data_IF_324591937587
#
_entry.id   IF_324591937587
#
_cell.length_a   1.000
_cell.length_b   1.000
_cell.length_c   1.000
_cell.angle_alpha   90.00
_cell.angle_beta   90.00
_cell.angle_gamma   90.00
#
_symmetry.space_group_name_H-M   'P 1'
#
loop_
_entity.id
_entity.type
_entity.pdbx_description
1 polymer ?
#
# COMPACT_ATOMS: atom_id res chain seq x y z
N UNK A 1 10.62 -26.91 14.70
CA UNK A 1 10.26 -26.26 13.13
C UNK A 1 9.97 -24.74 13.62
N UNK A 2 10.55 -23.87 12.76
CA UNK A 2 10.45 -22.60 12.25
C UNK A 2 8.90 -21.72 12.58
N UNK A 3 8.67 -21.34 13.23
CA UNK A 3 7.46 -20.71 13.35
C UNK A 3 7.24 -20.13 11.84
N UNK A 4 5.84 -20.43 11.57
CA UNK A 4 5.57 -19.61 10.34
C UNK A 4 4.69 -18.57 10.87
N UNK A 5 5.78 -18.00 10.46
CA UNK A 5 5.13 -16.05 10.73
C UNK A 5 3.77 -15.71 10.06
N UNK A 6 3.08 -14.83 10.33
CA UNK A 6 1.88 -14.46 10.07
C UNK A 6 1.79 -13.93 9.08
N UNK A 7 1.10 -13.86 8.05
CA UNK A 7 1.08 -13.10 6.62
C UNK A 7 0.47 -11.32 7.02
N UNK A 8 0.99 -10.81 6.09
CA UNK A 8 0.08 -9.54 6.28
C UNK A 8 -0.19 -9.09 4.78
N UNK A 9 -1.71 -8.80 5.24
CA UNK A 9 -3.07 -9.16 4.38
C UNK A 9 -4.19 -7.99 4.63
N UNK A 10 -4.92 -8.30 3.85
CA UNK A 10 -6.13 -7.98 4.44
C UNK A 10 -6.00 -6.09 3.49
N UNK A 11 -6.55 -5.07 3.84
CA UNK A 11 -7.19 -3.90 3.76
C UNK A 11 -5.74 -2.91 3.98
N UNK A 12 -4.47 -2.87 3.84
CA UNK A 12 -3.42 -1.73 3.77
C UNK A 12 -3.55 -0.71 3.36
N UNK A 13 -3.62 0.67 3.92
CA UNK A 13 -3.57 1.59 3.10
C UNK A 13 -2.16 2.30 2.50
N UNK A 14 -1.40 2.02 2.06
CA UNK A 14 -0.58 3.13 1.31
C UNK A 14 -0.61 4.37 1.72
N UNK A 15 0.01 4.73 3.26
CA UNK A 15 0.12 6.18 3.86
C UNK A 15 0.90 7.05 2.23
N UNK A 16 -0.06 8.62 3.18
CA UNK A 16 0.66 9.72 2.43
C UNK A 16 0.82 10.42 3.26
N UNK A 17 2.03 11.11 3.51
CA UNK A 17 2.43 12.03 4.52
C UNK A 17 2.05 13.84 4.14
N UNK A 18 1.53 13.86 4.93
CA UNK A 18 0.79 15.49 4.92
C UNK A 18 2.16 16.10 5.41
N UNK A 19 2.34 17.46 4.60
CA UNK A 19 2.79 18.26 4.90
C UNK A 19 2.36 19.82 5.47
N UNK A 20 3.21 20.67 5.52
CA UNK A 20 2.52 22.14 6.11
C UNK A 20 3.41 22.68 4.70
N UNK A 21 2.85 24.16 4.92
CA UNK A 21 2.32 25.09 3.66
C UNK A 21 4.39 25.79 3.72
N UNK A 22 4.84 24.96 4.33
CA UNK A 22 6.41 25.46 4.35
C UNK A 22 7.25 23.89 3.74
N UNK A 23 6.00 23.03 3.52
CA UNK A 23 7.02 21.61 3.13
C UNK A 23 7.38 20.25 4.54
N UNK A 24 7.75 21.02 5.37
CA UNK A 24 7.79 20.58 6.58
C UNK A 24 6.67 19.21 7.25
N UNK A 25 6.98 18.38 7.44
CA UNK A 25 6.00 16.63 7.93
C UNK A 25 5.30 17.38 9.09
N UNK A 26 3.65 17.15 8.28
CA UNK A 26 2.78 18.04 9.59
C UNK A 26 2.25 16.42 10.33
N UNK A 27 3.10 16.44 11.82
CA UNK A 27 2.75 15.39 12.56
C UNK A 27 1.33 14.90 13.17
N UNK A 28 0.49 16.40 13.40
CA UNK A 28 -0.69 16.49 13.83
C UNK A 28 -1.73 15.92 12.53
N UNK A 29 -1.56 16.67 11.78
CA UNK A 29 -2.36 15.86 10.57
C UNK A 29 -2.21 14.43 10.31
N UNK A 30 -0.82 13.80 10.64
CA UNK A 30 -0.38 12.52 10.33
C UNK A 30 -1.01 11.69 11.00
N UNK A 31 -0.92 12.12 12.77
CA UNK A 31 -2.05 11.11 13.28
C UNK A 31 -3.48 10.92 13.18
N UNK A 32 -3.93 12.23 13.17
CA UNK A 32 -5.14 12.74 12.25
C UNK A 32 -5.68 11.34 11.20
N UNK A 33 -4.60 11.27 10.41
CA UNK A 33 -4.39 10.45 8.92
C UNK A 33 -4.52 8.76 9.37
N UNK A 34 -3.61 8.68 10.71
CA UNK A 34 -3.62 7.09 11.35
C UNK A 34 -5.07 6.68 11.47
N UNK A 35 -5.40 7.66 12.75
CA UNK A 35 -6.54 7.18 13.49
C UNK A 35 -8.22 7.02 12.57
N UNK A 36 -7.97 7.63 11.25
CA UNK A 36 -9.04 8.16 9.93
C UNK A 36 -8.46 6.55 9.44
N UNK A 37 -7.58 5.90 9.02
CA UNK A 37 -6.99 4.42 8.75
C UNK A 37 -7.51 3.45 9.70
N UNK A 38 -7.83 3.46 10.65
CA UNK A 38 -8.17 2.30 11.79
C UNK A 38 -9.99 2.94 12.13
N UNK A 39 -10.31 3.94 12.34
CA UNK A 39 -11.79 4.00 12.12
C UNK A 39 -12.20 3.56 10.86
N UNK A 40 -11.65 3.46 9.60
CA UNK A 40 -12.49 2.83 8.52
C UNK A 40 -11.82 1.49 8.06
N UNK A 41 -10.92 0.92 9.21
CA UNK A 41 -11.17 -0.61 9.28
C UNK A 41 -10.12 -1.10 8.82
N UNK A 42 -9.15 -0.59 8.02
CA UNK A 42 -7.36 -0.86 7.86
C UNK A 42 -6.90 -1.85 8.79
N UNK A 43 -6.77 -3.03 8.16
CA UNK A 43 -6.13 -3.95 8.56
C UNK A 43 -4.42 -4.02 8.56
N UNK A 44 -3.64 -3.46 8.05
CA UNK A 44 -2.33 -3.07 8.10
C UNK A 44 -1.97 -1.51 7.62
N UNK A 45 -0.89 -0.92 8.30
CA UNK A 45 -0.47 0.39 7.61
C UNK A 45 0.87 0.38 6.51
N UNK A 46 0.76 0.65 5.53
CA UNK A 46 2.51 0.81 5.04
C UNK A 46 2.98 2.25 5.09
N UNK A 47 3.27 2.34 5.97
CA UNK A 47 3.98 3.86 6.39
C UNK A 47 5.07 4.62 5.63
N UNK A 48 6.25 4.00 5.06
CA UNK A 48 6.81 4.26 4.19
C UNK A 48 6.66 4.03 2.41
N UNK A 49 6.45 4.21 1.47
CA UNK A 49 6.33 3.93 0.21
C UNK A 49 6.28 5.15 -0.92
N UNK A 50 5.77 4.55 -2.00
CA UNK A 50 5.61 5.48 -3.14
C UNK A 50 4.67 6.65 -2.84
N UNK A 51 3.38 6.38 -1.97
CA UNK A 51 2.61 7.60 -1.78
C UNK A 51 3.00 8.05 -0.89
N UNK A 52 3.60 7.92 0.15
CA UNK A 52 4.39 8.89 1.31
C UNK A 52 5.19 9.44 0.56
N UNK A 53 5.98 9.78 -0.73
CA UNK A 53 6.78 9.96 -1.53
C UNK A 53 8.21 10.13 -0.78
N UNK A 54 8.42 8.57 -0.65
CA UNK A 54 9.12 8.42 0.37
C UNK A 54 10.76 8.65 -0.88
N UNK A 55 10.62 8.94 -2.26
CA UNK A 55 11.76 9.47 -3.18
C UNK A 55 12.27 10.79 -2.85
N UNK A 56 11.42 11.73 -2.17
CA UNK A 56 11.20 13.26 -1.97
C UNK A 56 11.62 13.10 -0.36
N UNK A 57 12.09 11.87 0.52
CA UNK A 57 12.34 12.48 2.05
C UNK A 57 13.25 11.67 2.19
N UNK A 58 14.52 12.53 3.36
CA UNK A 58 15.43 11.84 3.59
C UNK A 58 15.26 10.76 4.14
N UNK A 59 16.75 10.26 4.54
CA UNK A 59 16.25 8.69 5.81
C UNK A 59 16.09 9.62 6.75
N UNK A 60 16.65 10.59 7.09
CA UNK A 60 16.16 10.38 8.51
C UNK A 60 14.17 11.06 8.47
N UNK A 61 13.72 11.27 8.04
CA UNK A 61 12.40 12.00 7.62
C UNK A 61 11.80 10.39 7.54
N UNK A 62 11.86 9.81 6.50
CA UNK A 62 11.29 8.33 6.35
C UNK A 62 11.28 7.34 7.70
N UNK A 63 12.79 7.54 8.41
CA UNK A 63 12.65 6.71 9.96
C UNK A 63 11.86 7.20 10.90
N UNK A 64 12.02 8.38 10.72
CA UNK A 64 11.17 9.44 11.85
C UNK A 64 9.32 9.20 11.29
N UNK A 65 8.92 8.99 10.24
CA UNK A 65 7.72 8.50 10.06
C UNK A 65 7.21 7.22 10.35
N UNK A 66 8.29 6.33 9.99
CA UNK A 66 7.93 5.03 10.37
C UNK A 66 7.73 5.15 11.91
N UNK A 67 8.78 5.73 12.63
CA UNK A 67 9.05 5.07 14.27
C UNK A 67 6.98 6.05 14.72
N UNK A 68 7.17 7.85 14.11
CA UNK A 68 5.82 8.20 14.63
C UNK A 68 4.61 7.22 13.75
N UNK A 69 4.50 6.24 13.01
CA UNK A 69 3.26 5.04 12.55
C UNK A 69 3.50 4.12 13.85
N UNK A 70 4.86 3.62 14.03
CA UNK A 70 4.26 2.55 15.17
C UNK A 70 4.22 2.78 16.28
N UNK A 71 4.76 4.34 16.71
CA UNK A 71 3.92 4.60 18.32
C UNK A 71 2.37 5.42 18.17
N UNK A 72 1.65 5.85 17.32
CA UNK A 72 0.76 6.19 17.21
C UNK A 72 -0.45 5.02 17.06
N UNK A 73 -0.07 4.27 16.17
CA UNK A 73 -1.06 2.92 16.13
C UNK A 73 -0.73 1.90 17.21
N UNK A 74 0.56 1.85 18.32
CA UNK A 74 0.02 1.20 19.36
C UNK A 74 -0.03 -0.20 19.21
N UNK A 75 -0.01 -0.64 17.95
CA UNK A 75 0.07 -2.54 17.94
C UNK A 75 -0.98 -2.72 17.55
N UNK A 76 -2.27 -1.72 17.07
CA UNK A 76 -3.36 -1.86 16.99
C UNK A 76 -3.48 -2.88 15.72
N UNK A 77 -2.71 -2.64 14.62
CA UNK A 77 -2.20 -3.06 13.37
C UNK A 77 -1.18 -3.24 13.15
N UNK A 78 -0.23 -4.31 12.23
CA UNK A 78 0.78 -4.28 11.99
C UNK A 78 0.92 -2.90 11.20
N UNK A 79 2.05 -2.57 11.14
CA UNK A 79 2.74 -1.21 10.57
C UNK A 79 4.13 -2.19 9.84
N UNK A 80 3.78 -1.81 8.32
CA UNK A 80 5.16 -2.13 7.47
C UNK A 80 5.55 -0.69 6.62
N UNK A 81 6.85 -0.53 6.51
CA UNK A 81 7.95 0.43 5.46
C UNK A 81 8.46 -0.50 4.82
N UNK A 82 8.68 0.39 3.30
CA UNK A 82 10.15 0.05 2.54
C UNK A 82 10.51 1.60 2.95
N UNK A 83 11.72 1.84 1.80
CA UNK A 83 12.42 3.05 2.28
C UNK A 83 13.72 2.97 1.77
N UNK A 84 14.17 2.05 1.21
CA UNK A 84 15.70 1.91 0.78
C UNK A 84 14.96 2.60 -1.01
N UNK A 85 16.19 3.54 -1.42
CA UNK A 85 15.61 4.03 -2.86
C UNK A 85 17.31 4.55 -3.39
N UNK A 86 18.48 3.94 -2.45
CA UNK A 86 19.33 4.44 -3.03
C UNK A 86 20.02 3.30 -4.41
N UNK A 87 20.63 3.45 -5.00
CA UNK A 87 21.24 2.69 -6.49
C UNK A 87 22.45 1.70 -5.96
N UNK A 88 22.80 2.64 -5.01
CA UNK A 88 24.11 1.31 -5.47
C UNK A 88 23.95 0.16 -3.86
N UNK A 89 23.90 -0.82 -3.72
CA UNK A 89 24.17 -2.03 -3.03
C UNK A 89 24.38 -1.45 -0.98
N UNK A 90 25.08 -1.01 -1.03
CA UNK A 90 25.77 -0.58 0.63
C UNK A 90 24.69 0.46 1.18
N UNK A 91 24.85 1.50 0.29
CA UNK A 91 23.43 2.27 0.53
C UNK A 91 21.96 1.68 1.19
N UNK A 92 21.87 1.20 0.05
CA UNK A 92 20.40 -0.10 0.09
C UNK A 92 20.26 -0.57 1.08
N UNK A 93 21.45 -1.50 1.72
CA UNK A 93 21.85 -2.28 3.07
C UNK A 93 21.80 -1.16 4.32
N UNK A 94 22.13 -0.28 4.02
CA UNK A 94 22.20 1.00 5.46
C UNK A 94 20.89 1.47 5.56
N UNK A 95 20.36 1.56 4.26
CA UNK A 95 18.73 2.47 4.37
C UNK A 95 17.71 1.12 5.18
N UNK A 96 17.71 0.12 4.75
CA UNK A 96 17.09 -1.20 5.13
C UNK A 96 17.60 -1.53 6.43
N UNK A 97 18.81 -1.36 7.19
CA UNK A 97 19.12 -1.59 8.45
C UNK A 97 18.33 -0.49 9.35
N UNK A 98 18.84 1.16 8.87
CA UNK A 98 17.87 2.08 9.62
C UNK A 98 16.23 1.89 9.64
N UNK A 99 15.99 1.49 8.52
CA UNK A 99 14.20 1.41 8.90
C UNK A 99 14.40 0.10 9.34
N UNK A 100 14.74 -0.59 9.62
CA UNK A 100 14.53 -2.28 10.19
C UNK A 100 14.90 -1.53 11.88
N UNK A 101 15.38 -0.82 12.79
CA UNK A 101 15.58 -0.20 13.77
C UNK A 101 14.20 0.56 14.69
N UNK A 102 13.32 0.96 13.43
CA UNK A 102 11.92 1.44 13.39
C UNK A 102 11.06 1.21 14.72
N UNK A 103 11.12 0.08 14.39
CA UNK A 103 9.94 -0.70 15.10
C UNK A 103 9.15 -1.13 13.85
N UNK A 104 8.89 -1.72 13.02
CA UNK A 104 7.99 -1.58 12.37
C UNK A 104 7.43 -3.08 12.31
N UNK A 105 6.40 -4.42 11.93
CA UNK A 105 6.45 -4.87 12.04
C UNK A 105 6.69 -6.30 11.23
N UNK A 106 7.05 -5.30 9.65
CA UNK A 106 7.64 -6.09 8.43
C UNK A 106 8.32 -5.06 7.61
N UNK A 107 9.09 -4.91 7.19
CA UNK A 107 10.09 -4.41 6.31
C UNK A 107 9.96 -4.94 4.84
N UNK A 108 9.29 -3.94 4.09
CA UNK A 108 9.45 -4.46 2.42
C UNK A 108 10.51 -3.82 1.78
N UNK A 109 11.05 -4.67 0.65
CA UNK A 109 12.25 -4.11 -0.15
C UNK A 109 11.20 -4.32 -1.42
N UNK A 110 12.14 -3.51 -2.55
CA UNK A 110 11.46 -2.83 -3.38
C UNK A 110 12.03 -3.14 -4.68
N UNK A 111 11.60 -4.33 -5.55
CA UNK A 111 11.70 -4.88 -6.79
C UNK A 111 12.69 -4.49 -7.39
N UNK A 112 12.23 -3.38 -8.12
CA UNK A 112 13.79 -3.00 -9.53
C UNK A 112 14.81 -2.37 -8.78
N UNK A 113 14.94 -2.50 -7.73
CA UNK A 113 16.16 -2.36 -6.98
C UNK A 113 17.22 -4.01 -6.46
N UNK A 114 16.56 -4.81 -6.59
CA UNK A 114 17.54 -5.95 -6.57
C UNK A 114 17.96 -6.39 -8.18
N UNK A 115 17.39 -6.80 -8.70
CA UNK A 115 17.44 -7.18 -10.46
C UNK A 115 17.15 -6.02 -11.45
N UNK A 116 17.68 -5.10 -11.59
CA UNK A 116 17.68 -3.75 -12.58
C UNK A 116 17.18 -4.16 -13.69
N UNK A 117 18.23 -5.39 -14.28
CA UNK A 117 18.34 -5.50 -16.04
C UNK A 117 17.51 -7.17 -16.16
N UNK A 118 16.67 -7.32 -14.96
CA UNK A 118 16.05 -8.74 -15.27
C UNK A 118 16.80 -9.86 -15.59
N UNK A 119 18.30 -9.92 -15.02
CA UNK A 119 19.23 -10.95 -15.76
C UNK A 119 19.09 -12.48 -14.98
N UNK A 120 17.65 -12.28 -13.81
CA UNK A 120 17.17 -13.83 -13.70
C UNK A 120 17.51 -14.15 -11.87
N UNK A 121 16.59 -15.50 -11.66
CA UNK A 121 16.36 -15.38 -10.09
C UNK A 121 17.86 -15.45 -9.50
N UNK A 122 18.94 -15.81 -10.21
CA UNK A 122 20.52 -15.48 -9.80
C UNK A 122 20.87 -14.72 -9.22
N UNK A 123 20.59 -13.21 -10.28
CA UNK A 123 21.06 -11.93 -9.77
C UNK A 123 20.08 -11.80 -8.79
N UNK A 124 19.03 -11.75 -8.88
CA UNK A 124 18.19 -11.67 -7.73
C UNK A 124 18.19 -11.92 -6.25
N UNK A 125 18.48 -13.21 -6.45
CA UNK A 125 18.89 -14.01 -4.92
C UNK A 125 20.28 -13.45 -4.05
N UNK A 126 21.64 -13.15 -5.34
CA UNK A 126 22.57 -11.90 -5.10
C UNK A 126 22.38 -10.99 -4.42
N UNK A 127 21.28 -10.42 -4.96
CA UNK A 127 21.05 -8.99 -4.42
C UNK A 127 20.22 -8.87 -3.29
N UNK A 128 19.04 -9.58 -3.36
CA UNK A 128 18.61 -10.04 -2.33
C UNK A 128 19.13 -10.59 -0.98
N UNK A 129 20.01 -11.68 -1.11
CA UNK A 129 20.73 -11.56 0.11
C UNK A 129 21.99 -10.26 0.57
N UNK A 130 23.11 -9.72 -0.38
CA UNK A 130 23.56 -8.67 -0.22
C UNK A 130 22.42 -7.34 0.89
N UNK A 131 21.26 -7.17 0.58
CA UNK A 131 20.55 -6.08 0.86
C UNK A 131 20.00 -6.54 2.17
N UNK A 132 19.49 -7.90 2.25
CA UNK A 132 19.25 -8.39 3.83
C UNK A 132 20.19 -9.43 5.14
N UNK A 133 21.11 -9.42 4.21
CA UNK A 133 22.32 -9.38 5.26
C UNK A 133 22.35 -8.92 6.83
N UNK A 134 22.37 -8.04 6.68
CA UNK A 134 23.02 -7.76 7.88
C UNK A 134 21.36 -7.19 9.10
N UNK A 135 19.85 -7.44 8.14
CA UNK A 135 18.95 -7.24 9.07
C UNK A 135 18.48 -8.59 10.14
N UNK A 136 17.94 -8.22 11.14
CA UNK A 136 17.26 -9.62 11.88
C UNK A 136 17.04 -10.56 11.23
N UNK A 137 17.10 -11.98 11.70
CA UNK A 137 16.80 -12.64 11.07
C UNK A 137 14.88 -13.22 11.38
N UNK A 138 14.56 -12.80 12.39
CA UNK A 138 13.60 -12.57 13.04
C UNK A 138 12.22 -11.92 12.23
N UNK A 139 12.85 -10.53 11.60
CA UNK A 139 12.12 -9.36 11.31
C UNK A 139 11.35 -9.87 9.96
N UNK A 140 10.32 -9.85 9.84
CA UNK A 140 9.28 -10.39 8.46
C UNK A 140 9.75 -9.39 7.39
N UNK A 141 9.46 -9.62 6.15
CA UNK A 141 10.06 -9.37 4.61
C UNK A 141 8.94 -9.10 3.86
N UNK A 142 8.47 -8.23 3.05
CA UNK A 142 7.83 -8.05 1.70
C UNK A 142 8.81 -7.75 1.02
N UNK A 143 7.72 -7.99 -0.31
CA UNK A 143 8.40 -7.23 -1.24
C UNK A 143 7.05 -6.04 -2.09
N UNK A 144 8.05 -5.10 -2.97
CA UNK A 144 6.65 -4.17 -3.21
C UNK A 144 6.93 -3.89 -4.99
N UNK A 145 6.43 -4.07 -6.06
CA UNK A 145 6.77 -4.19 -6.91
C UNK A 145 6.77 -2.57 -7.31
N UNK A 146 7.38 -1.96 -7.18
CA UNK A 146 7.54 -0.37 -6.80
C UNK A 146 7.40 0.16 -8.26
N UNK A 147 6.63 0.87 -8.91
CA UNK A 147 6.84 1.63 -10.35
C UNK A 147 7.46 2.72 -10.71
N UNK A 148 7.94 3.10 -9.70
CA UNK A 148 9.04 4.25 -9.65
C UNK A 148 10.41 4.02 -9.44
N UNK A 149 11.51 3.69 -9.74
CA UNK A 149 11.39 4.48 -11.09
C UNK A 149 11.28 4.12 -12.17
N UNK A 150 10.97 2.73 -12.02
CA UNK A 150 10.38 2.08 -13.30
C UNK A 150 9.78 0.52 -12.73
N UNK A 151 8.81 0.53 -12.96
CA UNK A 151 7.79 -1.05 -13.15
C UNK A 151 8.93 -2.29 -13.38
N UNK A 152 8.80 -2.89 -12.19
CA UNK A 152 9.46 -4.46 -12.50
C UNK A 152 8.83 -5.33 -11.99
N UNK A 153 8.27 -6.49 -12.38
CA UNK A 153 7.35 -7.00 -11.93
C UNK A 153 8.07 -8.81 -11.53
N UNK A 154 8.04 -9.39 -10.59
CA UNK A 154 8.16 -10.93 -9.75
C UNK A 154 7.91 -11.18 -10.89
N UNK A 155 9.20 -12.25 -11.13
CA UNK A 155 8.84 -13.54 -12.15
C UNK A 155 8.23 -14.66 -11.51
N UNK A 156 8.10 -15.51 -11.71
CA UNK A 156 7.25 -16.86 -11.40
C UNK A 156 8.28 -17.56 -10.14
N UNK A 157 9.38 -17.88 -10.59
CA UNK A 157 10.45 -18.15 -10.03
C UNK A 157 10.94 -17.23 -8.80
N UNK A 158 10.71 -16.27 -8.67
CA UNK A 158 11.09 -15.20 -7.69
C UNK A 158 9.83 -15.14 -6.85
N UNK A 159 8.62 -15.59 -7.45
CA UNK A 159 7.97 -16.09 -6.60
C UNK A 159 7.84 -17.20 -5.69
N UNK A 160 7.69 -18.29 -6.14
CA UNK A 160 8.13 -19.79 -5.82
C UNK A 160 9.92 -19.50 -4.35
N UNK A 161 10.40 -19.02 -5.08
CA UNK A 161 11.70 -18.90 -4.36
C UNK A 161 11.27 -17.70 -2.51
N UNK A 162 10.59 -16.75 -2.93
CA UNK A 162 9.55 -16.48 -1.98
C UNK A 162 8.84 -16.77 -1.15
N UNK A 163 8.28 -17.56 -1.61
CA UNK A 163 7.45 -18.55 -1.02
C UNK A 163 7.86 -19.69 -0.25
N UNK A 164 9.08 -20.08 -0.25
CA UNK A 164 9.77 -20.84 -0.12
C UNK A 164 10.54 -20.93 1.18
N UNK A 165 10.61 -19.01 0.76
CA UNK A 165 11.64 -18.66 2.42
C UNK A 165 10.62 -17.90 3.75
N UNK A 166 10.27 -18.91 4.59
CA UNK A 166 9.79 -18.33 5.56
C UNK A 166 9.85 -16.69 5.95
N UNK A 167 10.84 -15.96 5.79
CA UNK A 167 10.62 -14.39 6.22
C UNK A 167 9.83 -13.75 5.37
N UNK A 168 9.44 -14.17 4.35
CA UNK A 168 8.79 -13.40 3.69
C UNK A 168 7.05 -13.73 3.63
N UNK A 169 6.56 -12.37 4.00
CA UNK A 169 5.19 -12.85 4.66
C UNK A 169 4.06 -11.75 3.23
N UNK A 170 4.29 -11.00 2.76
CA UNK A 170 3.39 -10.67 1.68
C UNK A 170 4.81 -9.97 0.62
N UNK A 171 3.96 -10.26 -0.89
CA UNK A 171 3.54 -9.39 -1.80
C UNK A 171 2.45 -8.14 -2.02
N UNK A 172 3.21 -6.94 -2.59
CA UNK A 172 2.46 -5.32 -2.71
C UNK A 172 2.59 -6.07 -4.34
N UNK A 173 1.83 -6.83 -5.22
CA UNK A 173 1.42 -7.17 -6.41
C UNK A 173 0.73 -5.91 -7.04
N UNK A 174 1.33 -5.10 -8.39
CA UNK A 174 1.04 -4.33 -9.01
C UNK A 174 1.58 -4.58 -10.52
N UNK A 175 0.78 -5.76 -10.62
CA UNK A 175 1.13 -6.29 -12.30
C UNK A 175 0.19 -5.72 -12.94
N UNK A 176 -1.55 -5.16 -11.80
CA UNK A 176 -2.71 -4.80 -12.72
C UNK A 176 -3.36 -5.97 -13.76
N UNK A 177 -3.17 -7.34 -13.53
CA UNK A 177 -3.33 -8.33 -14.12
C UNK A 177 -3.90 -9.38 -13.20
N UNK A 178 -5.16 -9.53 -13.61
CA UNK A 178 -5.76 -10.74 -13.16
C UNK A 178 -5.44 -12.45 -12.46
N UNK A 179 -5.05 -12.74 -14.08
CA UNK A 179 -4.35 -14.19 -14.31
C UNK A 179 -3.23 -13.76 -13.79
N UNK A 180 -1.87 -13.08 -14.01
CA UNK A 180 -0.83 -12.77 -13.22
C UNK A 180 -1.52 -13.00 -11.46
N UNK A 181 -2.28 -11.94 -11.13
CA UNK A 181 -2.39 -12.56 -9.82
C UNK A 181 -3.12 -13.79 -9.14
N UNK A 182 -3.97 -14.29 -10.17
CA UNK A 182 -4.04 -15.43 -9.51
C UNK A 182 -3.12 -17.11 -9.76
N UNK A 183 -2.12 -16.60 -10.86
CA UNK A 183 -1.12 -17.47 -10.81
C UNK A 183 -0.37 -17.53 -9.86
N UNK A 184 0.19 -16.47 -9.38
CA UNK A 184 1.02 -15.84 -7.87
C UNK A 184 0.16 -16.55 -6.70
N UNK A 185 -1.15 -16.33 -6.52
CA UNK A 185 -2.13 -17.07 -5.64
C UNK A 185 -2.00 -18.64 -5.45
N UNK A 186 -1.76 -19.27 -6.51
CA UNK A 186 -1.44 -20.59 -6.90
C UNK A 186 0.05 -21.01 -6.79
N UNK A 187 0.92 -20.00 -7.04
CA UNK A 187 2.45 -20.28 -6.52
C UNK A 187 2.87 -20.10 -4.98
N UNK A 188 1.76 -18.82 -4.31
CA UNK A 188 2.10 -18.76 -2.72
C UNK A 188 1.28 -20.00 -2.10
N UNK A 189 0.38 -21.04 -2.65
CA UNK A 189 -0.55 -21.08 -2.09
C UNK A 189 -0.10 -22.68 -0.89
N UNK A 190 -0.39 -22.62 -0.08
CA UNK A 190 0.33 -23.32 1.23
C UNK A 190 1.61 -22.57 1.98
N UNK A 191 2.09 -21.89 1.64
CA UNK A 191 3.66 -20.57 2.10
C UNK A 191 2.71 -19.44 3.14
N UNK A 192 3.65 -19.00 3.98
CA UNK A 192 3.23 -18.18 4.50
C UNK A 192 3.55 -16.94 3.61
N UNK A 193 3.50 -16.58 2.49
CA UNK A 193 3.33 -15.25 1.40
C UNK A 193 1.97 -15.32 1.30
N UNK A 194 1.73 -14.13 1.71
CA UNK A 194 0.10 -13.29 1.51
C UNK A 194 0.73 -13.01 -0.44
N UNK A 195 -0.78 -12.23 -1.22
CA UNK A 195 -0.57 -12.06 -2.38
C UNK A 195 -1.64 -10.34 -1.92
N UNK A 196 -1.11 -9.25 -2.03
CA UNK A 196 -1.73 -7.56 -1.72
C UNK A 196 -2.18 -7.70 -2.94
N UNK A 197 -3.22 -7.37 -3.46
CA UNK A 197 -3.57 -6.68 -5.01
C UNK A 197 -3.01 -5.22 -4.99
N UNK A 198 -2.92 -4.12 -5.89
CA UNK A 198 -2.73 -3.01 -5.68
C UNK A 198 -3.86 -1.87 -6.31
N UNK A 199 -4.12 -2.61 -7.89
CA UNK A 199 -5.04 -2.22 -8.51
C UNK A 199 -6.48 -2.04 -8.19
N UNK A 200 -7.15 -0.89 -8.02
CA UNK A 200 -8.61 -1.06 -7.90
C UNK A 200 -9.87 -1.81 -8.70
N UNK A 201 -9.07 -1.40 -10.39
CA UNK A 201 -9.87 -2.31 -11.39
C UNK A 201 -10.06 -3.60 -11.37
N UNK A 202 -8.75 -4.31 -10.92
CA UNK A 202 -9.06 -5.68 -10.67
C UNK A 202 -9.52 -6.71 -9.28
N UNK A 203 -9.74 -5.55 -8.04
CA UNK A 203 -9.84 -6.01 -6.87
C UNK A 203 -11.15 -6.80 -6.53
N UNK A 204 -12.08 -6.49 -7.07
CA UNK A 204 -13.43 -7.41 -6.59
C UNK A 204 -12.72 -8.96 -7.24
N UNK A 205 -12.39 -9.25 -8.36
CA UNK A 205 -12.07 -10.77 -8.97
C UNK A 205 -10.70 -11.27 -8.92
N UNK A 206 -9.82 -10.31 -8.27
CA UNK A 206 -8.56 -10.61 -7.29
C UNK A 206 -9.40 -11.29 -5.99
N UNK A 207 -10.26 -10.27 -5.04
CA UNK A 207 -10.21 -11.38 -3.90
C UNK A 207 -11.38 -12.75 -4.58
N UNK A 208 -11.91 -12.35 -5.14
CA UNK A 208 -12.72 -14.38 -5.70
C UNK A 208 -11.82 -15.13 -6.10
N UNK A 209 -10.79 -14.37 -6.47
CA UNK A 209 -9.23 -15.45 -7.50
C UNK A 209 -8.67 -15.69 -5.83
N UNK A 210 -9.13 -15.00 -4.24
CA UNK A 210 -8.60 -16.00 -3.04
C UNK A 210 -7.38 -14.89 -3.04
N UNK A 211 -7.31 -13.22 -3.71
CA UNK A 211 -6.32 -12.60 -3.03
C UNK A 211 -6.34 -12.36 -1.50
N UNK A 212 -5.46 -12.32 -0.91
CA UNK A 212 -5.17 -12.38 0.67
C UNK A 212 -5.55 -10.67 0.83
N UNK A 213 -5.27 -9.98 0.31
CA UNK A 213 -5.24 -8.35 0.94
C UNK A 213 -5.37 -7.41 -0.65
N UNK A 214 -5.78 -5.88 0.02
CA UNK A 214 -5.55 -4.76 -1.38
C UNK A 214 -4.91 -3.76 -0.12
N UNK A 215 -3.21 -3.47 -1.39
CA UNK A 215 -2.59 -2.64 -0.84
C UNK A 215 -2.30 -1.48 -2.13
N UNK A 216 -3.40 -0.95 -2.32
CA UNK A 216 -4.15 -0.05 -3.78
C UNK A 216 -4.07 1.41 -2.75
N UNK A 217 -3.45 2.64 -3.94
CA UNK A 217 -3.56 3.55 -3.23
C UNK A 217 -4.91 4.30 -3.07
N UNK A 218 -6.42 3.76 -3.67
CA UNK A 218 -7.76 4.27 -3.37
C UNK A 218 -8.18 3.88 -1.92
N UNK A 219 -6.85 2.84 -0.98
CA UNK A 219 -7.44 2.98 0.54
C UNK A 219 -7.19 4.01 1.24
N UNK A 220 -6.91 5.38 0.14
CA UNK A 220 -6.37 6.71 0.74
C UNK A 220 -7.39 7.67 0.89
N UNK A 221 -9.20 6.93 0.32
CA UNK A 221 -10.22 7.32 -0.02
C UNK A 221 -11.36 6.62 0.88
N UNK A 222 -11.34 5.42 0.63
CA UNK A 222 -12.62 4.44 1.06
C UNK A 222 -12.45 2.74 1.68
N UNK A 223 -11.20 2.80 2.31
CA UNK A 223 -10.68 1.42 2.84
C UNK A 223 -11.88 0.39 3.45
N UNK A 224 -12.98 1.66 3.77
CA UNK A 224 -14.06 0.48 4.84
C UNK A 224 -14.79 0.03 3.14
N UNK A 225 -14.77 0.45 2.35
CA UNK A 225 -15.99 -0.20 1.00
C UNK A 225 -15.01 -1.06 0.44
N UNK A 226 -13.59 -1.56 0.44
CA UNK A 226 -12.60 -2.50 0.22
C UNK A 226 -12.53 -3.37 0.82
N UNK A 227 -12.92 -3.51 2.28
CA UNK A 227 -13.13 -3.97 3.27
C UNK A 227 -14.21 -4.98 2.99
N UNK A 228 -15.15 -4.12 3.11
CA UNK A 228 -16.77 -4.71 3.24
C UNK A 228 -16.82 -5.21 1.64
N UNK A 229 -16.56 -5.21 0.55
CA UNK A 229 -16.26 -5.96 -0.69
C UNK A 229 -15.41 -7.12 -0.25
N UNK A 230 -14.40 -7.17 0.34
CA UNK A 230 -13.29 -8.65 0.52
C UNK A 230 -14.25 -9.72 2.04
N UNK A 231 -14.93 -8.89 2.59
CA UNK A 231 -15.32 -9.35 4.26
C UNK A 231 -16.91 -9.91 4.01
N UNK A 232 -17.83 -9.09 2.99
CA UNK A 232 -19.16 -9.74 3.09
C UNK A 232 -19.92 -9.18 1.55
N UNK A 233 -18.94 -8.89 0.40
CA UNK A 233 -19.09 -9.16 -1.10
C UNK A 233 -19.74 -10.22 -1.14
N UNK A 234 -18.92 -11.47 -0.87
CA UNK A 234 -19.25 -12.91 -1.25
C UNK A 234 -20.86 -13.20 -1.19
N UNK A 235 -21.29 -12.53 0.19
CA UNK A 235 -22.90 -12.71 0.56
C UNK A 235 -23.69 -11.74 -0.30
N UNK A 236 -23.05 -10.67 -0.70
CA UNK A 236 -24.43 -10.00 -1.31
C UNK A 236 -23.42 -9.43 -2.85
N UNK A 237 -23.29 -10.23 -3.91
CA UNK A 237 -22.92 -10.30 -5.14
C UNK A 237 -23.55 -9.11 -6.16
N UNK A 238 -24.42 -8.87 -6.01
CA UNK A 238 -24.93 -7.50 -6.81
C UNK A 238 -24.35 -6.43 -6.61
N UNK A 239 -25.01 -6.28 -5.25
CA UNK A 239 -24.04 -4.98 -4.59
C UNK A 239 -22.36 -4.66 -4.71
N UNK A 240 -21.90 -6.12 -4.52
CA UNK A 240 -20.11 -6.38 -4.89
C UNK A 240 -20.38 -5.62 -6.08
N UNK A 241 -20.86 -6.34 -7.23
CA UNK A 241 -20.31 -5.83 -8.28
C UNK A 241 -21.00 -4.22 -8.92
N UNK A 242 -21.31 -3.72 -8.32
CA UNK A 242 -22.15 -2.15 -8.27
C UNK A 242 -20.50 -1.36 -7.97
N UNK A 243 -20.37 -1.84 -6.63
CA UNK A 243 -19.48 -1.13 -5.69
C UNK A 243 -18.37 -1.46 -6.67
N UNK A 244 -17.62 -2.74 -6.97
CA UNK A 244 -16.77 -2.54 -7.84
C UNK A 244 -16.39 -1.60 -9.27
N UNK A 245 -17.25 -1.43 -9.89
CA UNK A 245 -17.62 -0.83 -11.06
C UNK A 245 -17.11 0.66 -9.99
N UNK A 246 -18.07 1.44 -9.14
CA UNK A 246 -17.63 2.70 -8.72
C UNK A 246 -16.07 2.71 -8.21
N UNK A 247 -15.48 1.76 -7.22
CA UNK A 247 -14.60 1.96 -7.15
C UNK A 247 -13.11 1.68 -8.35
N UNK A 248 -13.36 1.05 -9.31
CA UNK A 248 -12.21 1.24 -10.50
C UNK A 248 -12.49 2.58 -11.31
N UNK A 249 -13.80 2.79 -11.49
CA UNK A 249 -14.21 4.48 -11.86
C UNK A 249 -13.33 5.62 -11.06
N UNK A 250 -13.82 5.09 -9.59
CA UNK A 250 -13.43 6.56 -8.69
C UNK A 250 -11.59 6.24 -8.85
N UNK A 251 -10.88 5.42 -8.86
CA UNK A 251 -9.41 4.88 -8.79
C UNK A 251 -9.00 5.55 -10.04
N UNK A 252 -9.52 5.33 -11.36
CA UNK A 252 -9.37 5.81 -12.53
C UNK A 252 -8.50 7.65 -12.34
N UNK A 253 -9.36 7.98 -11.44
CA UNK A 253 -9.02 9.60 -11.26
C UNK A 253 -7.65 9.97 -10.38
N UNK A 254 -6.48 8.66 -10.10
CA UNK A 254 -5.16 8.82 -9.76
C UNK A 254 -4.21 9.46 -10.34
N UNK A 255 -4.29 9.11 -12.04
CA UNK A 255 -4.02 10.41 -13.45
C UNK A 255 -3.98 11.96 -12.67
N UNK A 256 -5.07 12.37 -12.02
CA UNK A 256 -5.24 13.89 -11.91
C UNK A 256 -4.69 14.19 -11.17
N UNK A 257 -3.25 14.05 -10.15
CA UNK A 257 -2.09 14.36 -9.65
C UNK A 257 -1.97 13.70 -8.36
N UNK A 258 -1.91 12.27 -8.29
CA UNK A 258 -1.60 11.72 -6.74
C UNK A 258 -0.29 11.80 -6.92
N UNK A 259 -0.07 11.78 -5.45
CA UNK A 259 -0.67 11.78 -4.05
C UNK A 259 -1.29 13.33 -3.84
N UNK A 260 -1.26 14.30 -4.61
CA UNK A 260 -1.43 15.17 -4.22
C UNK A 260 -3.24 15.60 -4.14
N UNK A 261 -3.75 14.88 -5.26
CA UNK A 261 -5.22 14.45 -4.84
C UNK A 261 -6.10 13.94 -3.78
N UNK A 262 -5.13 12.65 -3.22
CA UNK A 262 -5.57 12.67 -2.14
C UNK A 262 -5.27 12.94 -0.81
N UNK A 263 -4.21 14.24 -0.70
CA UNK A 263 -4.34 15.25 0.10
C UNK A 263 -5.36 16.36 -0.15
N UNK A 264 -5.94 16.45 -0.96
CA UNK A 264 -6.81 17.50 -1.48
C UNK A 264 -8.12 16.86 -0.88
N UNK A 265 -8.50 15.45 -1.02
CA UNK A 265 -9.35 15.15 -0.03
C UNK A 265 -9.55 15.03 1.05
N UNK A 266 -8.22 14.96 1.77
CA UNK A 266 -8.22 14.45 2.96
C UNK A 266 -8.58 16.21 3.85
N UNK A 267 -7.77 17.24 2.87
CA UNK A 267 -8.11 18.46 3.12
C UNK A 267 -9.59 19.16 3.50
N UNK A 268 -10.41 18.85 2.10
CA UNK A 268 -11.80 18.71 2.33
C UNK A 268 -12.49 18.10 3.36
N UNK A 269 -11.97 17.05 4.46
CA UNK A 269 -12.40 16.18 5.43
C UNK A 269 -12.18 16.72 6.64
N UNK A 270 -10.88 17.95 6.56
CA UNK A 270 -10.30 18.57 7.55
C UNK A 270 -9.80 17.71 8.09
N UNK A 271 -8.78 16.40 7.88
CA UNK A 271 -7.70 15.82 8.08
C UNK A 271 -6.63 16.46 7.67
N UNK A 272 -6.21 17.03 6.86
CA UNK A 272 -5.28 17.52 6.04
C UNK A 272 -5.25 19.21 6.54
N UNK A 273 -3.98 20.23 6.89
CA UNK A 273 -4.10 21.51 7.27
C UNK A 273 -4.19 22.04 5.50
N UNK A 274 -2.78 21.11 4.70
CA UNK A 274 -2.36 21.97 3.91
C UNK A 274 -2.81 20.49 2.91
N UNK A 275 -2.31 20.77 1.01
CA UNK A 275 -2.32 19.70 0.20
C UNK A 275 -0.69 20.32 -0.12
N UNK A 276 0.07 20.62 0.21
CA UNK A 276 1.42 20.28 0.02
C UNK A 276 2.11 19.36 -0.82
N UNK A 277 2.53 18.94 -1.88
CA UNK A 277 3.44 17.62 -2.10
C UNK A 277 4.36 18.14 -2.25
N UNK A 278 5.79 17.30 -2.45
CA UNK A 278 6.71 17.17 -3.00
C UNK A 278 7.04 16.95 -4.36
N UNK A 279 6.44 15.50 -4.53
CA UNK A 279 6.43 15.17 -6.03
C UNK A 279 5.53 15.68 -6.77
N UNK A 280 4.16 16.10 -6.45
CA UNK A 280 3.55 17.18 -7.24
C UNK A 280 3.44 18.50 -6.65
N UNK A 281 4.22 19.51 -7.08
CA UNK A 281 4.56 20.73 -7.02
C UNK A 281 3.07 21.28 -7.26
N UNK A 282 2.94 20.91 -8.90
CA UNK A 282 2.03 21.34 -9.85
C UNK A 282 0.35 22.17 -8.87
N UNK A 283 -0.18 22.93 -9.31
CA UNK A 283 -1.66 23.36 -8.90
C UNK A 283 -2.85 22.24 -9.52
N UNK A 284 -3.08 21.09 -9.71
CA UNK A 284 -3.47 19.98 -9.87
C UNK A 284 -5.36 20.48 -10.31
N UNK A 285 -5.78 21.89 -9.22
CA UNK A 285 -6.86 21.96 -9.86
C UNK A 285 -6.62 23.23 -10.94
N UNK A 286 -5.68 23.57 -11.58
CA UNK A 286 -5.41 24.40 -12.67
C UNK A 286 -5.22 23.42 -13.81
N UNK A 287 -4.75 22.18 -13.57
CA UNK A 287 -4.53 21.49 -14.55
C UNK A 287 -5.63 20.23 -15.17
N UNK A 288 -6.52 20.45 -13.85
CA UNK A 288 -7.59 19.40 -14.06
C UNK A 288 -8.71 20.40 -14.20
N UNK A 289 -9.50 21.28 -14.74
CA UNK A 289 -10.34 21.63 -14.64
C UNK A 289 -11.38 21.34 -14.27
N UNK A 290 -11.82 20.14 -14.02
CA UNK A 290 -12.96 19.43 -13.57
C UNK A 290 -12.86 18.55 -12.13
N UNK A 291 -11.78 18.53 -11.88
CA UNK A 291 -10.94 18.17 -10.24
C UNK A 291 -12.19 18.23 -9.14
N UNK A 292 -12.71 19.40 -9.20
CA UNK A 292 -13.70 19.62 -7.69
C UNK A 292 -15.50 18.79 -7.92
N UNK A 293 -15.42 18.41 -9.53
CA UNK A 293 -16.83 17.88 -9.64
C UNK A 293 -16.89 16.52 -9.19
N UNK A 294 -15.28 16.11 -10.19
CA UNK A 294 -15.02 14.75 -10.13
C UNK A 294 -14.82 14.05 -8.59
N UNK A 295 -14.14 15.16 -7.63
CA UNK A 295 -14.25 14.57 -6.38
C UNK A 295 -15.34 14.93 -5.62
N UNK A 296 -16.62 15.87 -5.59
CA UNK A 296 -17.34 15.49 -5.10
C UNK A 296 -18.17 14.54 -5.74
N UNK A 297 -18.37 14.19 -6.67
CA UNK A 297 -18.98 13.11 -6.94
C UNK A 297 -18.64 11.49 -6.49
N UNK A 298 -17.24 11.52 -6.40
CA UNK A 298 -16.91 10.18 -5.46
C UNK A 298 -17.01 10.42 -3.91
N UNK A 299 -17.42 11.55 -3.26
CA UNK A 299 -17.62 11.48 -1.99
C UNK A 299 -19.51 11.31 -2.10
N UNK A 300 -19.31 11.57 -2.57
CA UNK A 300 -21.45 11.67 -2.64
C UNK A 300 -21.41 10.15 -3.28
N UNK A 301 -20.50 9.58 -4.15
CA UNK A 301 -20.75 8.09 -4.67
C UNK A 301 -19.97 6.90 -3.09
N UNK A 302 -19.13 7.62 -2.75
CA UNK A 302 -18.92 6.65 -1.44
C UNK A 302 -19.60 6.85 -0.18
N UNK A 303 -20.53 7.61 0.04
CA UNK A 303 -21.45 8.19 1.28
C UNK A 303 -22.66 7.28 0.89
N UNK A 304 -23.58 7.35 -0.37
CA UNK A 304 -23.91 6.23 -0.91
C UNK A 304 -24.01 4.64 -0.86
N UNK A 305 -22.77 4.45 -1.05
CA UNK A 305 -22.19 2.62 -0.97
C UNK A 305 -22.60 2.58 0.60
N UNK A 306 -21.70 3.65 1.49
CA UNK A 306 -21.69 3.53 2.82
C UNK A 306 -23.41 3.37 3.58
N UNK A 307 -24.44 4.14 3.03
CA UNK A 307 -25.88 3.94 3.35
C UNK A 307 -26.31 2.71 3.05
N UNK A 308 -26.06 2.14 1.76
CA UNK A 308 -26.74 1.12 1.19
C UNK A 308 -25.97 -0.54 1.93
N UNK A 309 -25.09 -0.29 2.46
CA UNK A 309 -23.98 -1.35 3.37
C UNK A 309 -24.68 -0.95 4.68
N UNK A 310 -24.90 -0.24 4.87
CA UNK A 310 -25.58 0.01 6.26
C UNK A 310 -27.08 -0.24 6.62
N UNK A 311 -27.59 0.06 5.75
CA UNK A 311 -28.93 -0.68 5.29
C UNK A 311 -29.24 -1.88 5.25
N UNK A 312 -28.27 -3.17 4.65
CA UNK A 312 -28.05 -4.48 4.78
C UNK A 312 -27.95 -5.00 6.25
N UNK A 313 -27.32 -4.27 7.09
CA UNK A 313 -27.26 -4.93 8.46
C UNK A 313 -28.40 -4.44 9.00
N UNK A 314 -29.53 -3.44 8.49
CA UNK A 314 -30.72 -3.39 9.37
C UNK A 314 -31.61 -4.55 9.02
N UNK A 315 -31.81 -5.34 7.97
CA UNK A 315 -32.86 -5.55 7.13
C UNK A 315 -32.15 -7.02 7.07
N UNK A 316 -31.64 -8.04 7.78
CA UNK A 316 -30.81 -9.80 7.02
C UNK A 316 -31.60 -10.73 6.58
#
# INVERSE_FOLDING_TARGET
MPQVKQKIDGIIPVMLTPFDDQGAIDWGSLEALIEWYLEKGAEGLFAVCQSSEMQFLSLAERTELAQFTVKAVSGRVPVIASGHIADDAADQAAELLAMAKTGIDGLVLVSNRLDRDNEGLGQFRTALAAATNSLPDDLPLGLYECPAPFRRLLTDDEIKFLADDHRFVMIKDVSCDLDIVTRRLGLAKGSGLAINNANAAIAHDAFKAGADGFCGVFNNFHPDLYRWLKDAGPSHPDLAAELAVFLALAASTEYMGYPKLAKLYHRRRGTFKSVYSRAVPDDIAKTFWALDAVLEKIEIGTAQYRSRIANLRNHP
#
